data_IF_160846239914
#
_entry.id   IF_160846239914
#
_cell.length_a   1.000
_cell.length_b   1.000
_cell.length_c   1.000
_cell.angle_alpha   90.00
_cell.angle_beta   90.00
_cell.angle_gamma   90.00
#
_symmetry.space_group_name_H-M   'P 1'
#
loop_
_entity.id
_entity.type
_entity.pdbx_description
1 polymer ?
#
# COMPACT_ATOMS: atom_id res chain seq x y z
N UNK A 1 -2.70 -23.00 0.35
CA UNK A 1 -2.46 -22.04 -0.71
C UNK A 1 -2.39 -20.76 -0.03
N UNK A 2 -0.65 -20.26 -0.34
CA UNK A 2 -0.69 -18.77 0.78
C UNK A 2 -1.82 -17.99 0.04
N UNK A 3 -2.60 -16.80 0.90
CA UNK A 3 -2.81 -15.67 0.23
C UNK A 3 -1.97 -14.24 0.40
N UNK A 4 -2.03 -13.64 -0.57
CA UNK A 4 -0.69 -12.50 -0.49
C UNK A 4 -1.17 -11.07 -1.02
N UNK A 5 -0.37 -10.12 -0.20
CA UNK A 5 -0.85 -8.85 -0.37
C UNK A 5 0.12 -7.82 -0.43
N UNK A 6 0.15 -6.65 -0.66
CA UNK A 6 1.00 -5.77 -0.93
C UNK A 6 1.16 -4.82 0.52
N UNK A 7 2.32 -4.89 1.14
CA UNK A 7 2.27 -3.99 2.57
C UNK A 7 3.86 -3.17 2.59
N UNK A 8 3.67 -1.85 3.22
CA UNK A 8 4.60 -0.91 3.23
C UNK A 8 5.27 -0.66 4.72
N UNK A 9 6.68 -0.32 4.68
CA UNK A 9 6.91 0.08 5.89
C UNK A 9 6.43 1.53 6.20
N UNK A 10 5.36 2.08 7.05
CA UNK A 10 5.09 3.75 7.64
C UNK A 10 5.65 4.23 8.37
N UNK A 11 6.38 5.13 8.52
CA UNK A 11 7.41 5.52 9.86
C UNK A 11 8.32 4.72 9.83
N UNK A 12 9.07 5.59 10.93
CA UNK A 12 10.61 5.12 10.96
C UNK A 12 10.76 4.04 12.34
N UNK A 13 9.38 2.99 12.31
CA UNK A 13 9.53 2.51 13.78
C UNK A 13 9.40 1.18 13.20
N UNK A 14 9.23 0.65 11.85
CA UNK A 14 9.15 -0.71 11.83
C UNK A 14 7.46 -1.23 12.15
N UNK A 15 6.66 -0.25 11.42
CA UNK A 15 5.55 -0.43 11.07
C UNK A 15 5.16 -1.08 10.02
N UNK A 16 4.51 -1.71 9.60
CA UNK A 16 4.34 -2.08 8.03
C UNK A 16 2.53 -1.85 8.39
N UNK A 17 2.01 -1.18 6.83
CA UNK A 17 0.48 -1.21 6.66
C UNK A 17 0.24 -1.68 5.36
N UNK A 18 -1.07 -2.08 5.76
CA UNK A 18 -1.93 -2.96 4.84
C UNK A 18 -2.99 -3.09 4.63
N UNK A 19 -4.05 -3.83 3.76
CA UNK A 19 -5.10 -3.79 3.94
C UNK A 19 -5.87 -4.86 4.94
N UNK A 20 -7.16 -4.06 5.71
CA UNK A 20 -7.87 -5.27 6.91
C UNK A 20 -8.53 -6.60 6.27
N UNK A 21 -9.17 -6.58 4.62
CA UNK A 21 -8.92 -7.79 4.35
C UNK A 21 -7.20 -8.88 4.30
N UNK A 22 -6.41 -8.14 4.04
CA UNK A 22 -5.32 -8.64 4.06
C UNK A 22 -4.75 -9.49 5.32
N UNK A 23 -4.78 -8.85 6.52
CA UNK A 23 -4.42 -9.13 8.32
C UNK A 23 -5.71 -8.63 8.61
N UNK A 24 -6.85 -9.43 9.54
CA UNK A 24 -7.99 -9.23 9.77
C UNK A 24 -8.16 -9.24 11.07
N UNK A 25 -7.32 -9.78 11.89
CA UNK A 25 -7.38 -10.08 13.20
C UNK A 25 -5.73 -10.53 13.68
N UNK A 26 -5.44 -10.86 15.21
CA UNK A 26 -4.28 -11.01 15.62
C UNK A 26 -3.73 -12.03 15.19
N UNK A 27 -4.39 -13.37 15.21
CA UNK A 27 -4.38 -14.73 15.06
C UNK A 27 -3.63 -14.48 12.98
N UNK A 28 -3.84 -14.17 12.71
CA UNK A 28 -3.71 -14.11 10.91
C UNK A 28 -2.38 -13.12 11.35
N UNK A 29 -1.76 -12.09 11.80
CA UNK A 29 -0.87 -11.44 11.61
C UNK A 29 0.22 -12.17 12.12
N UNK A 30 -0.35 -13.23 13.06
CA UNK A 30 0.92 -14.00 13.63
C UNK A 30 1.74 -15.08 12.35
N UNK A 31 0.54 -14.96 11.74
CA UNK A 31 1.37 -16.04 10.16
C UNK A 31 1.57 -15.40 9.28
N UNK A 32 2.23 -13.99 9.35
CA UNK A 32 2.41 -13.33 7.88
C UNK A 32 3.97 -13.38 7.93
N UNK A 33 4.26 -13.78 6.94
CA UNK A 33 5.40 -13.92 6.34
C UNK A 33 5.67 -12.66 5.51
N UNK A 34 6.89 -11.66 5.85
CA UNK A 34 7.10 -10.36 5.37
C UNK A 34 8.18 -10.76 4.54
N UNK A 35 8.36 -10.21 3.31
CA UNK A 35 9.46 -10.23 2.56
C UNK A 35 9.57 -8.84 1.46
N UNK A 36 10.79 -8.48 1.52
CA UNK A 36 11.14 -7.50 1.25
C UNK A 36 12.18 -7.14 -0.31
N UNK A 37 12.55 -6.18 -1.05
CA UNK A 37 13.33 -6.83 -2.20
C UNK A 37 13.00 -7.43 -3.09
N UNK A 38 11.90 -7.76 -3.57
CA UNK A 38 11.23 -8.64 -4.24
C UNK A 38 10.63 -7.91 -6.15
N UNK A 39 12.48 -7.93 -6.39
CA UNK A 39 12.48 -7.29 -7.68
C UNK A 39 13.75 -8.01 -8.91
N UNK A 40 13.50 -7.82 -9.62
CA UNK A 40 14.51 -8.33 -10.89
C UNK A 40 15.57 -7.33 -11.01
N UNK A 41 17.04 -7.83 -11.52
CA UNK A 41 17.96 -7.10 -12.18
C UNK A 41 17.99 -6.17 -12.56
N UNK A 42 16.75 -6.09 -13.94
CA UNK A 42 16.73 -5.11 -14.87
C UNK A 42 15.37 -5.19 -15.22
N UNK A 43 15.11 -4.29 -15.86
CA UNK A 43 13.38 -3.90 -16.30
C UNK A 43 13.23 -4.95 -17.33
N UNK A 44 14.33 -5.29 -18.42
CA UNK A 44 13.63 -6.22 -18.96
C UNK A 44 14.10 -7.81 -18.95
N UNK A 45 14.29 -8.08 -17.96
CA UNK A 45 14.20 -9.48 -17.18
C UNK A 45 12.90 -10.19 -17.61
N UNK A 46 13.18 -11.12 -18.40
CA UNK A 46 11.24 -11.85 -18.49
C UNK A 46 10.86 -12.66 -17.33
N UNK A 47 11.54 -12.48 -16.08
CA UNK A 47 10.76 -13.30 -14.61
C UNK A 47 10.04 -11.67 -14.02
N UNK A 48 10.30 -10.53 -14.76
CA UNK A 48 9.42 -9.49 -14.46
C UNK A 48 8.02 -9.76 -14.01
N UNK A 49 7.50 -10.83 -15.12
CA UNK A 49 5.67 -11.39 -15.63
C UNK A 49 5.83 -12.66 -14.97
N UNK A 50 6.55 -12.83 -14.29
CA UNK A 50 6.40 -14.72 -14.06
C UNK A 50 5.68 -14.47 -12.44
N UNK A 51 5.24 -14.91 -11.66
CA UNK A 51 4.51 -15.31 -10.61
C UNK A 51 5.69 -15.28 -9.61
N UNK A 52 5.92 -15.36 -8.40
CA UNK A 52 6.75 -15.77 -7.48
C UNK A 52 8.32 -15.67 -8.03
N UNK A 53 8.72 -14.99 -9.44
CA UNK A 53 10.29 -14.86 -9.20
C UNK A 53 10.85 -13.84 -8.63
N UNK A 54 11.93 -13.78 -8.68
CA UNK A 54 12.85 -12.63 -8.24
C UNK A 54 12.67 -12.37 -7.09
N UNK A 55 12.63 -13.88 -6.33
CA UNK A 55 12.31 -13.62 -4.74
C UNK A 55 13.17 -12.84 -3.67
N UNK A 56 12.70 -12.20 -2.95
CA UNK A 56 13.15 -10.73 -1.90
C UNK A 56 13.73 -11.57 -1.06
N UNK A 57 14.39 -10.88 0.34
CA UNK A 57 14.63 -11.27 1.49
C UNK A 57 13.45 -11.34 2.42
N UNK A 58 13.39 -12.89 2.42
CA UNK A 58 12.47 -12.79 3.87
C UNK A 58 12.59 -12.28 5.21
N UNK A 59 12.03 -11.10 6.14
CA UNK A 59 12.47 -10.21 6.84
C UNK A 59 11.99 -10.96 8.16
N UNK A 60 11.04 -11.61 8.03
CA UNK A 60 9.99 -11.92 9.35
C UNK A 60 9.00 -13.07 9.47
N UNK A 61 8.83 -14.14 10.06
CA UNK A 61 7.71 -14.89 9.33
C UNK A 61 6.06 -14.56 10.64
N UNK A 62 6.27 -13.63 11.54
CA UNK A 62 5.17 -12.91 12.08
C UNK A 62 5.25 -11.59 12.53
N UNK A 63 4.30 -10.87 12.13
CA UNK A 63 3.77 -9.82 13.09
C UNK A 63 2.99 -9.31 13.87
N UNK A 64 3.51 -8.33 14.72
CA UNK A 64 2.01 -8.24 15.63
C UNK A 64 0.92 -7.20 15.04
N UNK A 65 -0.51 -7.30 15.22
CA UNK A 65 -1.46 -6.57 15.18
C UNK A 65 -1.44 -5.20 16.42
N UNK A 66 -1.82 -4.58 15.51
CA UNK A 66 -1.92 -2.77 16.23
C UNK A 66 -2.99 -2.67 15.84
N UNK A 67 -3.97 -2.31 15.29
CA UNK A 67 -5.33 -2.16 14.65
C UNK A 67 -5.59 -2.73 12.95
N UNK A 68 -6.45 -3.16 13.08
CA UNK A 68 -7.16 -3.29 12.01
C UNK A 68 -9.05 -2.54 11.87
N UNK A 69 -9.01 -2.15 10.72
CA UNK A 69 -10.04 -1.46 10.85
C UNK A 69 -10.96 -2.07 8.74
N UNK A 70 -11.82 -2.14 9.42
CA UNK A 70 -13.05 -2.99 8.29
C UNK A 70 -13.96 -1.60 7.66
N UNK A 71 -13.62 -0.59 8.54
CA UNK A 71 -14.18 0.61 7.77
C UNK A 71 -13.39 1.58 6.37
N UNK A 72 -12.33 1.54 7.23
CA UNK A 72 -11.20 2.23 5.91
C UNK A 72 -10.25 1.21 5.35
N UNK A 73 -10.44 -0.26 5.77
CA UNK A 73 -10.09 -1.33 5.08
C UNK A 73 -8.56 -1.51 5.14
N UNK A 74 -7.84 -0.94 6.87
CA UNK A 74 -6.68 -0.89 6.62
C UNK A 74 -6.03 -1.91 7.97
N UNK A 75 -5.14 -2.17 7.79
CA UNK A 75 -4.25 -2.93 8.85
C UNK A 75 -2.84 -2.81 9.24
N UNK A 76 -2.37 -1.85 10.51
CA UNK A 76 -1.51 -1.53 11.02
C UNK A 76 -0.67 -2.65 11.70
N UNK A 77 0.20 -2.99 11.40
CA UNK A 77 1.36 -4.15 12.02
C UNK A 77 2.62 -3.67 12.32
N UNK A 78 2.95 -4.23 13.39
CA UNK A 78 4.87 -4.05 13.48
C UNK A 78 5.03 -5.50 13.27
N UNK A 79 6.19 -5.32 12.56
CA UNK A 79 7.08 -6.38 11.95
C UNK A 79 7.77 -6.85 13.35
N UNK A 80 8.27 -8.35 13.52
CA UNK A 80 8.16 -8.83 14.55
C UNK A 80 9.71 -9.33 13.92
N UNK A 81 10.73 -8.29 14.14
CA UNK A 81 12.75 -8.46 13.95
C UNK A 81 12.77 -7.87 15.42
N UNK A 82 14.25 -8.52 15.59
CA UNK A 82 15.27 -7.97 16.63
C UNK A 82 15.74 -6.85 16.50
N UNK A 83 15.92 -6.41 15.34
CA UNK A 83 15.85 -4.68 15.48
C UNK A 83 15.28 -4.00 14.17
N UNK A 84 14.29 -2.93 14.50
CA UNK A 84 13.69 -2.90 13.76
C UNK A 84 13.74 -1.40 12.65
N UNK A 85 15.25 -0.34 13.84
CA UNK A 85 15.55 0.36 13.47
C UNK A 85 16.70 -0.05 11.66
N UNK A 86 17.79 -1.46 12.20
CA UNK A 86 18.19 -1.27 11.20
C UNK A 86 17.05 -2.49 10.04
N UNK A 87 16.06 -2.49 9.63
CA UNK A 87 14.81 -3.27 8.79
C UNK A 87 14.63 -1.43 8.19
N UNK A 88 14.35 -0.79 8.84
CA UNK A 88 14.10 0.67 8.25
C UNK A 88 15.28 1.75 7.44
N UNK A 89 16.59 0.93 8.13
CA UNK A 89 17.51 2.01 7.63
C UNK A 89 18.11 1.02 6.41
N UNK A 90 17.51 -0.35 6.65
CA UNK A 90 17.61 -0.89 4.98
C UNK A 90 16.81 -0.75 3.77
N UNK A 91 15.74 -0.68 4.23
CA UNK A 91 14.26 -0.51 2.90
C UNK A 91 14.23 0.74 3.07
N UNK A 92 13.79 1.92 4.08
CA UNK A 92 13.43 2.97 3.83
C UNK A 92 11.87 2.49 4.81
N UNK A 93 11.33 3.78 4.55
CA UNK A 93 9.92 3.89 4.79
C UNK A 93 8.85 4.76 4.12
N UNK A 94 8.03 4.67 4.04
CA UNK A 94 7.44 5.63 3.08
C UNK A 94 6.77 6.58 4.28
N UNK A 95 6.10 7.93 4.04
CA UNK A 95 5.07 8.80 4.68
C UNK A 95 4.01 9.13 3.78
N UNK A 96 2.92 9.35 4.40
CA UNK A 96 1.33 10.09 4.27
C UNK A 96 1.59 11.02 4.08
N UNK A 97 0.35 11.77 3.10
CA UNK A 97 -0.07 13.36 3.58
C UNK A 97 -1.24 13.21 4.62
N UNK A 98 -1.23 14.15 5.22
CA UNK A 98 -2.72 14.07 6.33
C UNK A 98 -3.76 15.03 5.35
N UNK A 99 -3.17 15.59 4.54
CA UNK A 99 -4.22 16.19 3.42
C UNK A 99 -4.92 15.64 2.92
N UNK A 100 -6.03 15.67 2.16
CA UNK A 100 -6.42 15.31 1.07
C UNK A 100 -6.01 15.73 0.13
N UNK A 101 -5.99 14.42 -1.35
CA UNK A 101 -5.66 14.49 -2.55
C UNK A 101 -6.35 15.06 -3.28
N UNK A 102 -5.95 15.89 -4.69
CA UNK A 102 -7.19 16.70 -5.65
C UNK A 102 -7.64 15.57 -6.59
N UNK A 103 -8.55 16.53 -7.50
CA UNK A 103 -9.43 16.03 -8.61
C UNK A 103 -8.35 15.86 -9.51
N UNK A 104 -7.88 15.05 -10.59
CA UNK A 104 -6.47 15.00 -11.61
C UNK A 104 -5.50 15.14 -11.05
N UNK A 105 -5.18 15.01 -9.81
CA UNK A 105 -3.81 15.01 -9.16
C UNK A 105 -2.95 13.93 -9.56
N UNK A 106 -1.83 13.90 -10.44
CA UNK A 106 -0.88 12.90 -10.81
C UNK A 106 -0.23 12.03 -9.41
N UNK A 107 -0.94 10.41 -9.82
CA UNK A 107 -0.04 9.70 -9.02
C UNK A 107 0.63 8.29 -9.70
N UNK A 108 1.50 7.61 -8.89
CA UNK A 108 1.66 6.61 -9.29
C UNK A 108 1.49 5.22 -8.01
N UNK A 109 1.23 3.98 -8.49
CA UNK A 109 0.93 2.71 -7.44
C UNK A 109 2.39 2.16 -7.27
N UNK A 110 2.85 1.65 -6.24
CA UNK A 110 3.97 0.76 -6.19
C UNK A 110 3.38 -0.85 -5.16
N UNK A 111 3.81 -1.69 -5.81
CA UNK A 111 3.62 -2.85 -5.43
C UNK A 111 3.62 -4.36 -6.08
N UNK A 112 2.98 -5.06 -5.61
CA UNK A 112 2.94 -6.77 -6.17
C UNK A 112 2.04 -7.14 -7.08
N UNK A 113 1.70 -6.49 -8.34
CA UNK A 113 0.38 -6.85 -8.91
C UNK A 113 0.82 -8.45 -9.50
N UNK A 114 -0.13 -9.28 -9.36
CA UNK A 114 0.24 -10.80 -9.67
C UNK A 114 0.77 -11.60 -8.96
N UNK A 115 1.41 -11.15 -7.71
CA UNK A 115 2.73 -11.50 -7.31
C UNK A 115 3.85 -11.87 -7.75
N UNK A 116 3.68 -10.67 -8.89
CA UNK A 116 4.98 -10.77 -9.58
C UNK A 116 6.06 -9.85 -8.75
N UNK A 117 7.39 -9.78 -9.40
CA UNK A 117 8.27 -8.66 -8.87
C UNK A 117 7.98 -7.26 -8.90
N UNK A 118 8.14 -6.22 -7.79
CA UNK A 118 7.97 -4.98 -7.71
C UNK A 118 7.43 -4.53 -9.02
N UNK A 119 6.40 -3.68 -8.80
CA UNK A 119 6.00 -2.91 -10.09
C UNK A 119 5.57 -1.41 -9.88
N UNK A 120 6.07 -0.42 -10.62
CA UNK A 120 5.24 1.01 -10.56
C UNK A 120 4.43 1.30 -12.05
N UNK A 121 3.09 1.53 -11.64
CA UNK A 121 1.62 1.59 -12.18
C UNK A 121 2.04 3.27 -12.39
N UNK A 122 2.78 3.86 -13.43
CA UNK A 122 2.55 5.27 -13.44
C UNK A 122 2.08 6.12 -14.72
N UNK A 123 1.57 5.25 -15.88
CA UNK A 123 1.09 5.71 -16.87
C UNK A 123 -0.08 4.66 -17.16
N UNK A 124 -1.32 5.41 -18.14
CA UNK A 124 -2.43 4.95 -17.92
C UNK A 124 -2.81 4.25 -19.38
N UNK A 125 -3.42 3.65 -19.96
CA UNK A 125 -3.22 2.56 -21.33
C UNK A 125 -2.98 3.74 -22.85
N UNK A 126 -3.25 5.10 -22.11
CA UNK A 126 -3.32 6.10 -23.28
C UNK A 126 -2.38 6.74 -23.05
N UNK A 127 -0.86 6.36 -22.03
CA UNK A 127 0.17 6.89 -22.28
C UNK A 127 0.58 7.63 -21.54
N UNK A 128 -0.65 8.74 -20.58
CA UNK A 128 -0.98 9.80 -19.95
C UNK A 128 -0.58 9.37 -18.23
N UNK A 129 0.14 10.45 -17.44
CA UNK A 129 0.33 9.90 -16.09
C UNK A 129 -0.83 9.42 -15.65
N UNK A 130 -1.40 8.84 -15.06
CA UNK A 130 -2.18 8.24 -13.65
C UNK A 130 -2.64 9.07 -13.10
N UNK A 131 -4.15 9.20 -12.84
CA UNK A 131 -4.58 10.60 -11.92
C UNK A 131 -5.44 9.80 -10.87
N UNK A 132 -5.97 10.76 -9.70
CA UNK A 132 -7.14 10.91 -8.84
C UNK A 132 -8.19 10.80 -9.80
N UNK A 133 -9.11 9.88 -10.09
CA UNK A 133 -10.46 10.53 -11.05
C UNK A 133 -11.80 10.40 -10.83
N UNK A 134 -11.76 10.40 -9.14
CA UNK A 134 -12.72 10.58 -7.88
C UNK A 134 -12.42 11.09 -7.09
N UNK A 135 -12.80 12.16 -6.35
CA UNK A 135 -12.79 12.38 -4.81
C UNK A 135 -13.16 12.04 -3.65
N UNK A 136 -14.22 11.02 -4.57
CA UNK A 136 -15.29 10.42 -3.08
C UNK A 136 -16.47 9.83 -3.78
N UNK A 137 -16.08 8.46 -4.17
CA UNK A 137 -16.57 7.16 -4.62
C UNK A 137 -16.68 5.93 -3.67
N UNK A 138 -18.00 5.04 -3.61
CA UNK A 138 -17.95 3.76 -2.99
C UNK A 138 -17.38 2.76 -3.55
N UNK A 139 -16.58 2.46 -3.23
CA UNK A 139 -15.82 0.67 -3.66
C UNK A 139 -16.59 -0.30 -3.87
N UNK A 140 -16.33 -0.87 -5.09
CA UNK A 140 -17.13 -2.41 -5.41
C UNK A 140 -16.68 -3.74 -4.27
N UNK A 141 -15.93 -3.41 -3.45
CA UNK A 141 -15.71 -3.73 -2.08
C UNK A 141 -16.22 -3.42 -0.52
N UNK A 142 -16.97 -2.47 -0.25
CA UNK A 142 -18.09 -2.04 0.17
C UNK A 142 -17.81 -0.87 1.07
N UNK A 143 -16.60 0.24 0.79
CA UNK A 143 -16.44 1.57 1.36
C UNK A 143 -16.77 2.53 0.56
N UNK A 144 -17.88 3.10 1.45
CA UNK A 144 -18.86 4.57 0.90
C UNK A 144 -17.46 5.52 0.50
N UNK A 145 -16.86 5.64 0.91
CA UNK A 145 -15.95 6.80 0.31
C UNK A 145 -14.26 6.68 0.21
N UNK A 146 -14.20 6.69 -1.13
CA UNK A 146 -12.68 6.02 -1.33
C UNK A 146 -12.39 7.19 -2.19
N UNK A 147 -10.84 7.75 -2.70
CA UNK A 147 -10.44 7.78 -4.17
C UNK A 147 -10.76 6.82 -5.26
N UNK A 148 -10.75 7.20 -6.69
CA UNK A 148 -11.06 6.34 -7.84
C UNK A 148 -9.63 6.88 -8.52
N UNK A 149 -9.12 6.16 -9.22
CA UNK A 149 -7.75 6.66 -10.08
C UNK A 149 -7.75 5.08 -11.36
N UNK A 150 -7.11 5.75 -12.57
CA UNK A 150 -7.22 5.20 -13.86
C UNK A 150 -5.01 4.21 -13.82
N UNK A 151 -4.91 3.75 -12.61
CA UNK A 151 -3.42 3.18 -12.65
C UNK A 151 -3.72 1.41 -12.68
N UNK A 152 -3.18 0.84 -13.47
CA UNK A 152 -3.18 -0.77 -13.41
C UNK A 152 -2.89 -1.65 -12.22
N UNK A 153 -3.90 -2.50 -11.65
CA UNK A 153 -3.68 -3.78 -10.80
C UNK A 153 -4.37 -4.63 -10.84
N UNK A 154 -3.44 -5.64 -10.51
CA UNK A 154 -3.81 -7.25 -10.00
C UNK A 154 -4.25 -7.72 -8.72
N UNK A 155 -4.88 -8.84 -8.87
CA UNK A 155 -4.61 -9.70 -7.15
C UNK A 155 -3.21 -9.62 -6.74
N UNK A 156 -3.13 -9.08 -5.32
CA UNK A 156 -1.73 -8.79 -4.80
C UNK A 156 -1.44 -7.69 -4.52
N UNK A 157 -2.31 -6.52 -5.62
CA UNK A 157 -2.00 -4.87 -5.36
C UNK A 157 -2.41 -4.58 -3.67
N UNK A 158 -3.60 -5.32 -3.60
CA UNK A 158 -4.02 -5.07 -1.81
C UNK A 158 -3.22 -4.84 -1.15
N UNK A 159 -3.75 -3.17 -0.39
CA UNK A 159 -2.30 -2.72 0.14
C UNK A 159 -0.94 -1.95 -0.24
N UNK A 160 -1.47 -1.87 -1.63
CA UNK A 160 -0.44 -0.78 -2.02
C UNK A 160 -0.12 0.31 -2.30
N UNK A 161 0.65 1.11 -2.28
CA UNK A 161 0.75 2.60 -1.70
C UNK A 161 0.15 3.10 -2.99
N UNK A 162 -0.49 4.50 -3.07
CA UNK A 162 -0.75 5.27 -3.88
C UNK A 162 -0.01 6.71 -3.93
N UNK A 163 0.87 6.98 -4.22
CA UNK A 163 1.87 8.17 -4.48
C UNK A 163 1.09 9.60 -5.29
N UNK A 164 1.75 10.59 -4.48
CA UNK A 164 1.51 11.43 -5.31
C UNK A 164 2.76 11.98 -5.97
N UNK A 165 2.50 12.47 -7.18
CA UNK A 165 3.88 12.43 -8.04
C UNK A 165 4.69 13.27 -7.95
N UNK A 166 4.51 14.44 -7.27
CA UNK A 166 4.92 15.87 -6.97
C UNK A 166 5.41 15.42 -5.87
N UNK A 167 5.27 14.83 -4.88
CA UNK A 167 6.04 15.06 -3.60
C UNK A 167 6.41 13.69 -2.72
N UNK A 168 6.07 11.97 -3.57
CA UNK A 168 5.93 10.95 -3.29
C UNK A 168 5.82 10.18 -1.92
N UNK A 169 4.48 11.10 -1.70
CA UNK A 169 3.71 10.87 -0.09
C UNK A 169 2.52 10.35 -0.47
N UNK A 170 2.34 9.29 0.36
CA UNK A 170 1.46 8.68 -0.01
C UNK A 170 -0.07 8.93 0.21
N UNK A 171 -0.98 9.06 -0.69
CA UNK A 171 -2.29 9.98 -0.43
C UNK A 171 -3.24 8.99 -0.60
N UNK A 172 -2.82 7.60 -1.12
CA UNK A 172 -4.35 6.83 -0.49
C UNK A 172 -3.73 5.28 -0.66
N UNK A 173 -4.68 3.88 -0.04
CA UNK A 173 -3.99 2.80 0.17
C UNK A 173 -4.80 2.02 -0.95
N UNK A 174 -4.33 0.91 -1.85
CA UNK A 174 -5.19 0.47 -2.38
C UNK A 174 -5.78 -0.93 -1.84
N UNK A 175 -7.53 -0.61 -2.24
CA UNK A 175 -8.26 -1.65 -1.49
C UNK A 175 -8.95 -2.37 -2.31
N UNK A 176 -9.16 -2.07 -3.81
CA UNK A 176 -10.23 -2.86 -4.76
C UNK A 176 -9.82 -2.37 -5.70
N UNK A 177 -9.75 -3.68 -6.96
CA UNK A 177 -9.87 -3.33 -7.96
C UNK A 177 -11.22 -3.12 -8.61
N UNK A 178 -11.46 -2.75 -9.53
CA UNK A 178 -12.68 -2.33 -10.64
C UNK A 178 -12.58 -1.73 -11.87
N UNK A 179 -11.51 -1.47 -12.35
CA UNK A 179 -11.33 -1.36 -13.76
C UNK A 179 -11.31 -2.76 -14.49
N UNK A 180 -12.54 -2.85 -15.92
CA UNK A 180 -12.32 -3.26 -16.80
C UNK A 180 -12.15 -3.14 -18.35
N UNK A 181 -12.22 -4.03 -19.27
CA UNK A 181 -12.23 -3.41 -20.94
C UNK A 181 -13.28 -2.61 -21.33
N UNK A 182 -14.85 -3.03 -19.95
CA UNK A 182 -15.72 -2.27 -20.44
C UNK A 182 -15.81 -1.21 -19.45
N UNK A 183 -15.10 -0.55 -18.47
CA UNK A 183 -15.38 0.93 -17.82
C UNK A 183 -15.39 0.34 -16.52
N UNK A 184 -15.25 0.94 -15.09
CA UNK A 184 -15.16 0.78 -14.43
C UNK A 184 -14.14 1.55 -13.51
N UNK A 185 -13.10 1.28 -11.88
CA UNK A 185 -12.36 2.31 -12.01
C UNK A 185 -11.70 1.32 -10.81
N UNK A 186 -10.25 1.63 -10.52
CA UNK A 186 -9.56 1.12 -9.11
C UNK A 186 -9.85 2.06 -8.18
N UNK A 187 -10.13 1.76 -6.72
CA UNK A 187 -10.20 2.75 -5.92
C UNK A 187 -9.14 2.14 -4.88
N UNK A 188 -8.80 3.33 -3.38
CA UNK A 188 -8.33 3.54 -2.16
C UNK A 188 -8.45 4.42 -1.38
N UNK A 189 -8.25 3.89 -0.54
CA UNK A 189 -8.60 4.18 0.98
C UNK A 189 -8.29 5.57 1.41
N UNK A 190 -8.60 6.43 1.83
CA UNK A 190 -8.24 7.68 1.49
C UNK A 190 -6.72 7.83 3.13
N UNK A 191 -5.31 8.13 2.88
CA UNK A 191 -4.77 7.90 3.83
C UNK A 191 -4.59 9.19 4.93
N UNK A 192 -5.76 10.45 4.21
CA UNK A 192 -5.84 11.43 5.53
C UNK A 192 -6.45 10.68 6.45
N UNK A 193 -7.92 10.01 6.02
CA UNK A 193 -8.71 9.69 7.27
C UNK A 193 -7.73 8.42 8.13
N UNK A 194 -7.21 7.65 7.73
CA UNK A 194 -6.46 6.55 8.26
C UNK A 194 -5.56 7.46 9.27
N UNK A 195 -4.79 8.25 8.65
CA UNK A 195 -4.02 9.02 9.25
C UNK A 195 -4.48 9.79 10.82
N UNK A 196 -5.73 10.30 10.57
CA UNK A 196 -6.54 10.79 11.58
C UNK A 196 -6.55 9.87 12.38
N UNK A 197 -7.76 8.94 12.18
CA UNK A 197 -8.00 7.80 13.30
C UNK A 197 -6.69 7.27 13.83
N UNK A 198 -5.29 6.93 13.41
CA UNK A 198 -4.16 6.77 13.96
C UNK A 198 -3.90 7.64 14.86
N UNK A 199 -3.52 8.94 14.52
CA UNK A 199 -3.67 10.16 15.82
C UNK A 199 -4.40 9.84 17.04
N UNK A 200 -5.69 9.91 16.57
CA UNK A 200 -6.72 9.24 17.71
C UNK A 200 -6.64 8.72 18.58
N UNK A 201 -5.74 7.71 18.08
CA UNK A 201 -6.07 6.04 18.72
C UNK A 201 -4.90 6.14 19.40
N UNK A 202 -3.64 7.33 18.93
CA UNK A 202 -2.03 7.69 19.30
C UNK A 202 -1.37 6.09 18.93
N UNK A 203 -1.58 5.87 17.81
CA UNK A 203 -0.95 4.52 16.82
C UNK A 203 -0.08 4.76 15.69
N UNK A 204 -0.38 6.22 15.26
CA UNK A 204 0.56 7.01 14.21
C UNK A 204 2.16 6.74 14.59
N UNK A 205 2.60 6.00 13.97
CA UNK A 205 3.96 5.69 13.97
C UNK A 205 5.04 7.23 13.95
N UNK A 206 6.07 7.01 14.39
CA UNK A 206 6.56 8.33 14.23
C UNK A 206 7.38 8.13 13.25
N UNK A 207 7.50 9.99 12.11
CA UNK A 207 7.57 9.79 10.76
C UNK A 207 6.86 9.32 9.62
N UNK A 208 5.86 8.85 10.33
CA UNK A 208 4.66 8.22 9.08
C UNK A 208 3.90 9.64 8.56
N UNK A 209 4.13 11.27 8.71
CA UNK A 209 3.32 12.18 8.05
C UNK A 209 4.23 12.98 8.06
N UNK A 210 4.81 13.35 6.45
CA UNK A 210 5.44 14.16 6.25
C UNK A 210 4.89 15.66 6.41
N UNK A 211 5.63 16.69 7.22
CA UNK A 211 4.84 17.77 7.53
C UNK A 211 5.01 17.80 8.97
N UNK A 212 4.86 17.13 9.53
CA UNK A 212 4.28 17.37 11.01
C UNK A 212 5.42 18.58 11.52
N UNK A 213 4.80 19.43 12.11
CA UNK A 213 5.15 20.48 12.95
C UNK A 213 5.95 20.60 14.19
N UNK A 214 7.23 20.79 13.85
CA UNK A 214 7.92 20.74 14.92
C UNK A 214 7.05 21.54 16.08
#
# INVERSE_FOLDING_TARGET
GGYYCTGWLFGSEGHLITNHHCISKAEDAKLVGVEFGAECATCDDPNNDKQLACKGVKVANSTTLLLADESLDFALVKVDVTDSAALVAKYGYLQARDTPAALGESIYVMGHPAIKPKRFALLNDDGKTATITNTSTPSKCGETDTYAYNADTEGGSSGSPILGASDNKVVALHNCGGCTATGGQNTGNKMHKIVALLKEKKLLPKDAVAGGAC
#
